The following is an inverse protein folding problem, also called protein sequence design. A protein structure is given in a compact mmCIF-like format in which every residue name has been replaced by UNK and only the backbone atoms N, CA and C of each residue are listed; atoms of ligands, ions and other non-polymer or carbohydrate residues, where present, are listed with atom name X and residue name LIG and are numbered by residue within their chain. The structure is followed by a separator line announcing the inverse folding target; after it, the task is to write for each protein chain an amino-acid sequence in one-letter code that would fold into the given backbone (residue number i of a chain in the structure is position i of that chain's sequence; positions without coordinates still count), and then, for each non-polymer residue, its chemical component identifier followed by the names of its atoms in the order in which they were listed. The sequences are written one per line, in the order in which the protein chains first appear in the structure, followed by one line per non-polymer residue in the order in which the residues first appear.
data_IF_488590297082
#
_entry.id   IF_488590297082
#
_cell.length_a   1.000
_cell.length_b   1.000
_cell.length_c   1.000
_cell.angle_alpha   90.00
_cell.angle_beta   90.00
_cell.angle_gamma   90.00
#
_symmetry.space_group_name_H-M   'P 1'
#
loop_
_entity.id
_entity.type
_entity.pdbx_description
1 polymer ?
#
# COMPACT_ATOMS: atom_id res chain seq x y z
N UNK A 1 -10.49 13.69 -9.23
CA UNK A 1 -10.98 13.16 -8.39
C UNK A 1 -10.64 11.61 -7.91
N UNK A 2 -10.63 11.25 -6.75
CA UNK A 2 -9.37 10.10 -6.54
C UNK A 2 -10.27 9.13 -7.10
N UNK A 3 -9.22 7.91 -7.44
CA UNK A 3 -9.80 7.09 -8.35
C UNK A 3 -10.89 5.35 -7.50
N UNK A 4 -11.44 5.09 -7.86
CA UNK A 4 -12.72 4.09 -7.43
C UNK A 4 -12.05 2.86 -7.57
N UNK A 5 -10.68 2.32 -6.69
CA UNK A 5 -10.49 1.06 -6.92
C UNK A 5 -10.55 0.23 -5.70
N UNK A 6 -11.89 0.46 -5.07
CA UNK A 6 -11.84 -0.18 -4.08
C UNK A 6 -13.29 -0.81 -4.52
N UNK A 7 -13.35 -1.69 -3.80
CA UNK A 7 -14.87 -2.85 -4.08
C UNK A 7 -15.43 -2.59 -2.61
N UNK A 8 -16.39 -2.80 -2.37
CA UNK A 8 -17.31 -3.23 -1.32
C UNK A 8 -17.85 -4.58 -0.88
N UNK A 9 -17.31 -5.28 -1.81
CA UNK A 9 -17.46 -7.18 -1.45
C UNK A 9 -15.98 -7.59 -1.26
N UNK A 10 -15.80 -8.26 -0.36
CA UNK A 10 -14.81 -9.25 0.16
C UNK A 10 -15.20 -10.59 0.47
N UNK A 11 -14.48 -11.53 0.27
CA UNK A 11 -14.11 -12.73 0.39
C UNK A 11 -13.70 -13.36 1.77
N UNK A 12 -12.89 -12.55 2.76
CA UNK A 12 -13.14 -13.02 3.86
C UNK A 12 -12.37 -11.82 4.66
N UNK A 13 -11.98 -11.64 6.44
CA UNK A 13 -12.07 -10.83 6.92
C UNK A 13 -10.61 -9.85 6.31
N UNK A 14 -9.41 -10.56 6.18
CA UNK A 14 -8.78 -9.90 5.58
C UNK A 14 -8.87 -8.66 4.28
N UNK A 15 -9.53 -9.19 3.58
CA UNK A 15 -9.85 -8.44 2.09
C UNK A 15 -11.33 -7.43 3.00
N UNK A 16 -11.95 -7.98 4.04
CA UNK A 16 -12.11 -6.49 4.48
C UNK A 16 -11.57 -5.17 4.71
N UNK A 17 -10.79 -5.78 5.69
CA UNK A 17 -9.53 -4.42 5.88
C UNK A 17 -8.98 -4.12 4.94
N UNK A 18 -8.51 -5.26 3.98
CA UNK A 18 -7.73 -4.29 2.75
C UNK A 18 -8.79 -3.03 2.12
N UNK A 19 -10.20 -3.62 2.31
CA UNK A 19 -10.84 -2.79 1.38
C UNK A 19 -11.06 -1.40 2.43
N UNK A 20 -10.93 -1.44 3.26
CA UNK A 20 -11.42 -0.52 4.17
C UNK A 20 -10.17 0.51 3.97
N UNK A 21 -8.49 0.32 4.00
CA UNK A 21 -7.20 0.88 3.91
C UNK A 21 -7.39 1.19 2.43
N UNK A 22 -7.46 0.74 1.47
CA UNK A 22 -8.05 1.43 0.21
C UNK A 22 -9.11 2.59 -0.27
N UNK A 23 -10.19 2.18 0.82
CA UNK A 23 -10.79 3.33 1.02
C UNK A 23 -10.36 4.65 1.61
N UNK A 24 -9.37 4.42 2.53
CA UNK A 24 -9.09 5.39 3.52
C UNK A 24 -7.73 6.27 2.57
N UNK A 25 -7.09 5.26 2.09
CA UNK A 25 -5.60 5.37 1.06
C UNK A 25 -6.36 6.54 0.19
N UNK A 26 -7.47 6.26 -0.52
CA UNK A 26 -7.96 6.77 -2.08
C UNK A 26 -8.50 8.65 -1.48
N UNK A 27 -8.79 8.62 -0.17
CA UNK A 27 -9.50 9.83 0.27
C UNK A 27 -8.35 10.79 0.24
N UNK A 28 -7.28 10.87 0.11
CA UNK A 28 -6.40 11.30 -0.26
C UNK A 28 -5.70 12.02 -1.61
N UNK A 29 -6.34 11.01 -2.87
CA UNK A 29 -6.08 11.60 -4.17
C UNK A 29 -4.54 11.25 -4.17
N UNK A 30 -4.04 10.00 -3.91
CA UNK A 30 -2.23 10.49 -3.68
C UNK A 30 -1.92 10.61 -5.16
N UNK A 31 -2.44 9.94 -6.46
CA UNK A 31 -1.64 10.93 -7.42
C UNK A 31 -1.26 12.36 -7.87
N UNK A 32 -2.33 13.35 -7.06
CA UNK A 32 -1.58 14.56 -6.98
C UNK A 32 -0.22 15.25 -5.84
N UNK A 33 0.11 13.84 -5.46
CA UNK A 33 0.86 13.82 -4.67
C UNK A 33 2.60 14.06 -4.97
N UNK A 34 2.91 13.43 -6.50
CA UNK A 34 4.08 14.27 -6.62
C UNK A 34 4.24 15.53 -7.54
N UNK A 35 3.28 16.18 -8.01
CA UNK A 35 3.35 17.20 -8.21
C UNK A 35 2.76 18.45 -7.08
N UNK A 36 3.53 19.55 -7.62
CA UNK A 36 3.22 20.85 -6.75
C UNK A 36 2.89 21.79 -8.02
N UNK A 37 1.47 21.94 -7.03
CA UNK A 37 0.33 22.46 -7.83
C UNK A 37 0.17 23.81 -7.42
N UNK A 38 -0.56 25.00 -7.92
CA UNK A 38 -1.45 25.84 -7.55
C UNK A 38 -2.69 25.56 -6.71
N UNK A 39 -3.15 24.29 -7.51
CA UNK A 39 -4.37 23.63 -6.86
C UNK A 39 -4.32 22.94 -5.42
N UNK A 40 -2.76 22.52 -5.51
CA UNK A 40 -2.80 21.93 -4.07
C UNK A 40 -3.37 22.60 -2.94
N UNK A 41 -3.49 22.47 -2.14
CA UNK A 41 -4.65 22.69 -0.66
C UNK A 41 -3.06 23.25 0.16
N UNK A 42 -2.19 23.32 -0.08
CA UNK A 42 -0.83 23.58 0.50
C UNK A 42 0.06 24.07 -0.13
N UNK A 43 1.03 24.95 -0.16
CA UNK A 43 1.89 25.24 -1.23
C UNK A 43 2.66 25.02 -0.24
N UNK A 44 4.12 24.67 -0.44
CA UNK A 44 5.54 24.27 0.33
C UNK A 44 5.45 23.25 1.10
N UNK A 45 6.12 23.15 2.22
CA UNK A 45 6.26 21.84 3.14
C UNK A 45 4.84 21.24 3.82
N UNK A 46 4.71 20.40 3.71
CA UNK A 46 3.38 20.48 4.50
C UNK A 46 3.19 19.84 5.53
N UNK A 47 2.55 20.40 6.58
CA UNK A 47 2.82 20.25 7.98
C UNK A 47 2.84 19.01 7.78
N UNK A 48 2.18 18.43 7.18
CA UNK A 48 2.10 17.57 7.30
C UNK A 48 1.49 16.33 8.14
N UNK A 49 0.70 16.39 8.38
CA UNK A 49 -0.25 15.45 8.38
C UNK A 49 -0.75 14.62 8.18
N UNK A 50 -0.39 15.12 6.09
CA UNK A 50 -1.34 13.74 5.53
C UNK A 50 -0.67 12.82 5.47
N UNK A 51 -1.48 11.47 5.56
CA UNK A 51 -1.03 10.22 5.07
C UNK A 51 -1.61 9.65 4.45
N UNK A 52 -0.64 8.97 3.47
CA UNK A 52 -1.55 8.71 1.79
C UNK A 52 -1.40 6.78 2.21
N UNK A 53 -0.77 6.86 2.91
CA UNK A 53 -0.57 4.88 3.22
C UNK A 53 -0.77 4.67 4.49
N UNK A 54 -1.24 3.34 4.66
CA UNK A 54 -1.56 2.52 5.96
C UNK A 54 -0.68 1.43 5.48
N UNK A 55 0.74 1.42 5.49
CA UNK A 55 1.34 -0.46 5.20
C UNK A 55 0.96 -1.32 5.83
N UNK A 56 1.19 -2.66 5.67
CA UNK A 56 0.58 -4.17 6.10
C UNK A 56 1.63 -4.87 5.61
N UNK A 57 1.87 -5.78 6.70
CA UNK A 57 1.96 -6.92 6.35
C UNK A 57 1.51 -8.07 6.48
N UNK A 58 1.68 -9.05 5.81
CA UNK A 58 0.40 -10.06 5.44
C UNK A 58 1.01 -11.45 5.81
N UNK A 59 0.07 -12.60 6.66
CA UNK A 59 0.65 -13.93 6.82
C UNK A 59 -0.26 -14.62 5.87
N UNK A 60 0.09 -15.88 5.15
CA UNK A 60 -0.53 -16.71 4.72
C UNK A 60 -1.14 -17.41 6.20
N UNK A 61 -1.78 -18.99 5.05
CA UNK A 61 -2.61 -19.38 6.66
C UNK A 61 -1.59 -20.61 7.06
N UNK A 62 -0.27 -20.58 6.96
CA UNK A 62 0.40 -21.67 7.43
C UNK A 62 1.48 -20.58 8.15
N UNK A 63 0.92 -19.48 8.47
CA UNK A 63 1.79 -18.71 9.67
C UNK A 63 3.05 -17.88 9.03
N UNK A 64 3.07 -18.02 7.44
CA UNK A 64 4.34 -17.38 6.81
C UNK A 64 4.20 -16.31 6.60
N UNK A 65 4.71 -15.30 7.11
CA UNK A 65 4.91 -13.73 6.74
C UNK A 65 5.10 -13.28 5.52
N UNK A 66 4.47 -13.00 4.73
CA UNK A 66 4.86 -13.09 3.10
C UNK A 66 5.76 -11.82 2.62
N UNK A 67 6.64 -12.20 1.51
CA UNK A 67 7.55 -11.72 1.37
C UNK A 67 7.79 -11.69 -0.02
N UNK A 68 7.80 -9.91 -0.52
CA UNK A 68 8.17 -10.60 -2.57
C UNK A 68 9.46 -9.32 -2.66
N UNK A 69 9.50 -9.64 -4.07
CA UNK A 69 11.16 -8.57 -4.75
C UNK A 69 10.58 -7.34 -4.62
N UNK A 70 11.70 -6.28 -4.04
CA UNK A 70 11.15 -5.01 -4.25
C UNK A 70 11.63 -4.69 -6.00
N UNK A 71 11.97 -5.45 -6.77
CA UNK A 71 12.54 -5.04 -7.86
C UNK A 71 11.54 -5.86 -8.76
N UNK A 72 11.36 -4.88 -10.37
CA UNK A 72 10.40 -6.30 -11.30
C UNK A 72 12.01 -6.93 -12.31
N UNK A 73 12.91 -6.40 -11.81
CA UNK A 73 14.13 -6.66 -12.78
C UNK A 73 14.48 -8.76 -11.89
N UNK A 74 14.53 -9.59 -13.34
CA UNK A 74 14.87 -10.24 -13.09
C UNK A 74 16.05 -10.90 -12.16
N UNK A 75 16.71 -11.92 -11.19
CA UNK A 75 17.47 -12.04 -10.54
C UNK A 75 17.73 -11.29 -9.08
N UNK A 76 16.79 -10.16 -8.82
CA UNK A 76 16.95 -9.11 -7.94
C UNK A 76 16.09 -10.14 -6.87
N UNK A 77 17.10 -10.41 -5.80
CA UNK A 77 16.79 -11.20 -4.50
C UNK A 77 16.29 -10.31 -3.34
N UNK A 78 16.26 -9.30 -3.41
CA UNK A 78 16.04 -8.48 -2.52
C UNK A 78 14.48 -8.16 -1.92
N UNK A 79 14.11 -8.62 -1.22
CA UNK A 79 12.60 -8.78 -0.88
C UNK A 79 12.33 -7.86 0.61
N UNK A 80 11.14 -7.31 0.46
CA UNK A 80 10.31 -6.82 1.56
C UNK A 80 8.82 -7.19 1.80
N UNK A 81 8.69 -7.63 3.06
CA UNK A 81 7.43 -7.78 3.56
C UNK A 81 6.43 -6.69 3.96
N UNK A 82 6.26 -5.41 3.66
CA UNK A 82 5.47 -3.90 3.46
C UNK A 82 5.03 -4.10 2.22
N UNK A 83 4.03 -3.78 2.50
CA UNK A 83 2.83 -3.06 1.33
C UNK A 83 1.76 -2.46 1.69
N UNK A 84 1.64 -2.17 0.36
CA UNK A 84 0.44 -0.69 0.05
C UNK A 84 -0.55 -1.42 -1.05
N UNK A 85 -1.90 -1.01 -0.43
CA UNK A 85 -2.96 -2.06 -0.70
C UNK A 85 -3.02 -0.63 -2.02
N UNK A 86 -3.03 -1.06 -3.17
CA UNK A 86 -3.13 -0.39 -4.76
C UNK A 86 -4.68 -0.61 -4.92
N UNK A 87 -5.28 -1.87 -5.04
CA UNK A 87 -6.73 -1.95 -5.53
C UNK A 87 -7.30 -3.05 -5.07
N UNK A 88 -8.06 -3.33 -4.35
CA UNK A 88 -9.10 -4.26 -4.25
C UNK A 88 -10.44 -4.94 -5.40
N UNK A 89 -10.68 -5.83 -5.62
CA UNK A 89 -11.90 -6.24 -6.49
C UNK A 89 -12.16 -7.39 -5.84
N UNK A 90 -13.16 -7.75 -5.07
CA UNK A 90 -13.71 -8.70 -4.36
C UNK A 90 -12.49 -9.65 -3.68
N UNK A 91 -12.50 -10.93 -4.44
CA UNK A 91 -11.20 -11.70 -3.87
C UNK A 91 -9.64 -11.60 -4.17
N UNK A 92 -9.67 -10.74 -5.24
CA UNK A 92 -8.07 -10.09 -5.87
C UNK A 92 -7.83 -8.66 -5.18
N UNK A 93 -6.63 -8.80 -4.87
CA UNK A 93 -5.58 -7.44 -3.99
C UNK A 93 -4.35 -7.72 -4.83
N UNK A 94 -4.00 -6.35 -5.12
CA UNK A 94 -2.82 -5.66 -5.72
C UNK A 94 -2.65 -4.43 -5.43
N UNK A 95 -1.19 -5.54 -4.86
CA UNK A 95 -0.34 -4.43 -3.67
C UNK A 95 1.05 -4.41 -4.11
N UNK A 96 1.27 -3.09 -3.80
CA UNK A 96 2.57 -2.17 -4.03
C UNK A 96 3.80 -2.56 -2.95
N UNK A 97 5.08 -3.12 -3.33
CA UNK A 97 5.92 -3.33 -2.60
C UNK A 97 6.76 -2.37 -2.23
N UNK A 98 6.47 -1.88 -0.89
CA UNK A 98 7.37 -0.56 -0.49
C UNK A 98 8.93 -1.04 0.32
N UNK A 99 9.92 -0.34 -0.07
CA UNK A 99 11.17 -0.29 0.51
C UNK A 99 10.90 0.28 2.13
N UNK A 100 11.48 -0.42 3.10
CA UNK A 100 11.82 0.75 4.37
C UNK A 100 13.25 0.73 4.54
N UNK A 101 13.62 2.03 4.31
CA UNK A 101 14.94 2.59 4.91
C UNK A 101 15.20 2.83 6.35
N UNK A 102 15.55 2.01 7.02
CA UNK A 102 15.97 2.31 8.52
C UNK A 102 16.77 3.20 8.93
N UNK A 103 17.84 4.12 8.10
CA UNK A 103 18.32 4.36 8.26
C UNK A 103 17.80 6.38 7.87
N UNK A 104 16.67 6.36 7.00
CA UNK A 104 15.98 7.42 7.46
C UNK A 104 14.70 7.74 7.99
N UNK A 105 14.27 6.29 8.67
CA UNK A 105 13.54 5.57 8.94
C UNK A 105 11.68 5.93 7.68
N UNK A 106 11.84 5.38 6.75
CA UNK A 106 10.73 5.73 6.20
C UNK A 106 10.48 5.05 4.91
N UNK A 107 9.14 4.78 4.83
CA UNK A 107 8.92 4.03 3.73
C UNK A 107 9.31 4.30 2.02
N UNK A 108 9.64 3.85 1.05
CA UNK A 108 10.35 3.92 -0.47
C UNK A 108 8.96 3.24 -1.05
N UNK A 109 8.64 4.07 -1.89
CA UNK A 109 7.92 3.09 -3.30
C UNK A 109 8.35 2.39 -3.97
N UNK A 110 8.36 1.50 -4.59
CA UNK A 110 8.84 0.71 -5.79
C UNK A 110 7.80 0.66 -6.87
N UNK A 111 8.44 0.00 -7.83
CA UNK A 111 7.51 0.11 -9.34
C UNK A 111 7.10 -1.41 -8.61
N UNK A 112 7.40 -2.25 -7.98
CA UNK A 112 7.18 -3.50 -7.89
C UNK A 112 5.33 -4.45 -7.70
N UNK A 113 4.96 -4.85 -8.54
CA UNK A 113 3.52 -5.05 -7.93
C UNK A 113 3.34 -6.27 -7.57
N UNK A 114 2.48 -7.04 -7.17
CA UNK A 114 1.83 -8.37 -7.18
C UNK A 114 0.19 -8.74 -6.97
N UNK A 115 -0.26 -9.11 -7.29
CA UNK A 115 -1.81 -9.68 -7.55
C UNK A 115 -1.76 -10.79 -6.34
N UNK A 116 -2.85 -11.06 -5.21
CA UNK A 116 -3.20 -12.06 -4.51
C UNK A 116 -4.26 -12.31 -4.03
N UNK A 117 -4.63 -13.55 -4.53
CA UNK A 117 -5.90 -14.13 -3.93
C UNK A 117 -5.86 -13.62 -2.32
N UNK A 118 -7.15 -13.03 -1.84
CA UNK A 118 -7.30 -13.08 -0.38
C UNK A 118 -7.33 -13.88 0.60
N UNK A 119 -8.02 -15.39 -0.07
CA UNK A 119 -8.25 -16.16 0.37
C UNK A 119 -7.23 -17.13 0.93
N UNK A 120 -5.83 -16.68 0.02
CA UNK A 120 -4.55 -17.27 1.04
C UNK A 120 -4.02 -16.44 1.94
N UNK A 121 -4.60 -15.84 2.66
CA UNK A 121 -4.29 -14.90 3.64
C UNK A 121 -5.18 -14.96 4.81
N UNK A 122 -4.49 -15.03 6.08
CA UNK A 122 -5.04 -15.46 7.42
C UNK A 122 -4.81 -13.90 8.44
N UNK A 123 -3.80 -13.62 8.46
CA UNK A 123 -4.02 -12.35 8.76
C UNK A 123 -3.03 -11.63 8.34
N UNK A 124 -3.42 -9.92 8.90
CA UNK A 124 -2.73 -8.71 8.50
C UNK A 124 -2.61 -8.02 9.69
N UNK A 125 -1.30 -7.38 9.38
CA UNK A 125 -1.25 -6.56 10.33
C UNK A 125 -0.80 -4.82 9.97
N UNK A 126 -1.46 -3.81 10.08
CA UNK A 126 -1.64 -2.62 10.23
C UNK A 126 -0.57 -2.14 10.70
N UNK A 127 0.41 -1.54 9.68
CA UNK A 127 1.98 -0.28 10.43
C UNK A 127 1.08 0.53 10.40
N UNK A 128 2.10 2.09 11.13
CA UNK A 128 1.27 2.91 11.30
C UNK A 128 1.40 3.89 10.15
N UNK A 129 0.56 4.57 10.10
CA UNK A 129 -0.08 5.37 8.71
C UNK A 129 1.07 6.52 8.58
N UNK A 130 1.55 6.64 7.28
CA UNK A 130 2.78 7.52 6.72
C UNK A 130 2.61 7.84 5.28
N UNK A 131 3.27 8.97 5.01
CA UNK A 131 3.01 9.64 3.69
C UNK A 131 4.40 8.88 3.32
N UNK A 132 4.07 8.51 1.97
CA UNK A 132 5.04 7.60 0.51
C UNK A 132 5.06 8.64 -0.39
N UNK A 133 6.12 9.12 -0.69
CA UNK A 133 6.20 10.07 -2.15
C UNK A 133 5.74 9.48 -3.26
N UNK A 134 5.33 10.15 -4.11
CA UNK A 134 5.32 8.95 -5.75
C UNK A 134 4.61 8.50 -5.52
N UNK A 135 3.22 7.97 -4.97
CA UNK A 135 2.37 6.84 -4.86
C UNK A 135 1.03 6.87 -5.56
#
# INVERSE_FOLDING_TARGET
MCDNSCSNKTCNCVGEVLIVICILQNEVCPGTSCLETCTKAYFGPSESTEFNTRPVTLYTCNGTKLEMPISNLPGEETKSDVFRVEKINECCATLRVLSYDSCAPKYTSTNSFFTIDTICLCAIKCLGDTYVDCI
#
